data_IF_609284538228
#
_entry.id   IF_609284538228
#
_cell.length_a   1.000
_cell.length_b   1.000
_cell.length_c   1.000
_cell.angle_alpha   90.00
_cell.angle_beta   90.00
_cell.angle_gamma   90.00
#
_symmetry.space_group_name_H-M   'P 1'
#
loop_
_entity.id
_entity.type
_entity.pdbx_description
1 polymer ?
#
# COMPACT_ATOMS: atom_id res chain seq x y z
N UNK A 1 -10.05 -11.81 36.34
CA UNK A 1 -9.99 -12.39 35.30
C UNK A 1 -9.49 -11.27 33.93
N UNK A 2 -8.04 -11.25 33.68
CA UNK A 2 -7.32 -10.95 32.83
C UNK A 2 -7.31 -11.34 31.16
N UNK A 3 -8.34 -10.17 30.11
CA UNK A 3 -8.12 -10.65 28.86
C UNK A 3 -6.93 -10.54 28.79
N UNK A 4 -6.14 -11.59 28.09
CA UNK A 4 -4.98 -11.11 26.92
C UNK A 4 -5.51 -10.96 25.93
N UNK A 5 -5.25 -10.19 25.39
CA UNK A 5 -4.88 -9.11 24.24
C UNK A 5 -3.93 -10.10 23.71
N UNK A 6 -4.50 -10.96 22.85
CA UNK A 6 -3.60 -11.84 22.09
C UNK A 6 -3.46 -10.77 20.35
N UNK A 7 -2.37 -10.13 20.99
CA UNK A 7 -1.85 -9.40 19.23
C UNK A 7 -1.44 -10.38 18.68
N UNK A 8 -2.36 -10.72 17.38
CA UNK A 8 -1.99 -11.57 16.55
C UNK A 8 -0.62 -11.63 15.82
N UNK A 9 -0.07 -12.79 15.86
CA UNK A 9 1.22 -12.74 15.03
C UNK A 9 1.50 -12.04 14.13
N UNK A 10 1.92 -11.21 13.84
CA UNK A 10 2.67 -10.13 12.64
C UNK A 10 2.06 -10.54 11.64
N UNK A 11 0.97 -10.21 10.92
CA UNK A 11 -0.01 -10.56 9.81
C UNK A 11 1.35 -10.73 8.42
N UNK A 12 1.78 -11.46 8.00
CA UNK A 12 2.57 -11.43 6.78
C UNK A 12 1.38 -10.82 5.70
N UNK A 13 2.14 -9.55 5.68
CA UNK A 13 1.04 -8.54 4.54
C UNK A 13 1.03 -9.10 3.91
N UNK A 14 0.24 -9.67 2.46
CA UNK A 14 0.03 -9.98 1.45
C UNK A 14 0.03 -8.79 0.15
N UNK A 15 1.72 -7.93 0.26
CA UNK A 15 1.47 -7.19 -0.61
C UNK A 15 0.84 -6.64 -2.06
N UNK A 16 0.73 -7.91 -2.72
CA UNK A 16 0.47 -8.15 -4.28
C UNK A 16 -1.55 -7.59 -3.72
N UNK A 17 -1.61 -8.55 -2.54
CA UNK A 17 -3.42 -8.30 -2.44
C UNK A 17 -3.72 -7.05 -2.21
N UNK A 18 -2.85 -6.04 -1.46
CA UNK A 18 -2.80 -4.65 -1.45
C UNK A 18 -3.02 -3.93 -2.12
N UNK A 19 -2.46 -4.13 -2.89
CA UNK A 19 -2.35 -3.30 -4.37
C UNK A 19 -3.16 -3.40 -5.02
N UNK A 20 -3.65 -4.86 -5.63
CA UNK A 20 -5.20 -5.15 -6.06
C UNK A 20 -6.15 -4.55 -5.30
N UNK A 21 -6.37 -4.40 -4.18
CA UNK A 21 -7.47 -3.55 -3.17
C UNK A 21 -7.41 -2.60 -3.50
N UNK A 22 -6.07 -1.43 -3.38
CA UNK A 22 -5.92 -0.03 -3.65
C UNK A 22 -6.42 0.66 -5.08
N UNK A 23 -6.00 -0.59 -6.22
CA UNK A 23 -6.24 -0.32 -7.39
C UNK A 23 -7.63 -0.65 -7.67
N UNK A 24 -8.13 -1.45 -6.78
CA UNK A 24 -10.14 -1.81 -7.25
C UNK A 24 -10.33 -0.93 -6.47
N UNK A 25 -10.16 -0.21 -5.29
CA UNK A 25 -11.09 0.65 -4.57
C UNK A 25 -11.14 2.28 -5.48
N UNK A 26 -9.97 2.75 -5.80
CA UNK A 26 -9.61 3.74 -6.79
C UNK A 26 -10.69 3.77 -7.87
N UNK A 27 -10.69 2.21 -8.59
CA UNK A 27 -11.64 2.16 -9.54
C UNK A 27 -13.12 2.38 -9.50
N UNK A 28 -13.30 1.85 -7.91
CA UNK A 28 -15.12 2.02 -7.77
C UNK A 28 -15.51 3.59 -7.63
N UNK A 29 -14.25 4.33 -7.45
CA UNK A 29 -14.95 6.15 -7.16
C UNK A 29 -14.34 6.09 -8.56
N UNK A 30 -14.37 5.64 -10.07
CA UNK A 30 -14.32 6.09 -11.09
C UNK A 30 -13.02 6.60 -11.10
N UNK A 31 -11.17 6.84 -9.89
CA UNK A 31 -10.47 6.97 -10.26
C UNK A 31 -9.40 6.22 -11.15
N UNK A 32 -8.50 6.85 -11.61
CA UNK A 32 -7.04 6.01 -11.96
C UNK A 32 -5.92 5.90 -11.68
N UNK A 33 -5.32 4.76 -11.10
CA UNK A 33 -4.38 4.82 -10.86
C UNK A 33 -2.95 5.76 -11.94
N UNK A 34 -2.37 6.00 -11.63
CA UNK A 34 -0.98 7.18 -12.38
C UNK A 34 -0.50 5.21 -12.64
N UNK A 35 0.41 5.48 -14.19
CA UNK A 35 1.77 4.54 -13.94
C UNK A 35 2.68 4.75 -13.52
N UNK A 36 2.81 6.28 -12.90
CA UNK A 36 4.21 6.51 -12.38
C UNK A 36 4.11 5.67 -10.68
N UNK A 37 2.77 5.49 -10.21
CA UNK A 37 2.10 5.03 -9.15
C UNK A 37 1.95 3.67 -9.29
N UNK A 38 1.49 3.16 -10.07
CA UNK A 38 1.57 1.45 -10.42
C UNK A 38 3.31 0.76 -10.31
N UNK A 39 3.92 1.93 -11.35
CA UNK A 39 5.41 0.88 -10.86
C UNK A 39 5.64 0.84 -9.50
N UNK A 40 5.62 1.95 -8.75
CA UNK A 40 5.99 1.94 -7.10
C UNK A 40 4.91 0.76 -6.65
N UNK A 41 4.11 0.27 -6.77
CA UNK A 41 3.07 0.17 -6.09
C UNK A 41 3.64 -1.72 -6.68
N UNK A 42 3.87 -2.18 -7.95
CA UNK A 42 4.68 -3.06 -8.43
C UNK A 42 6.02 -3.64 -7.58
N UNK A 43 6.47 -2.57 -7.46
CA UNK A 43 7.95 -2.86 -7.03
C UNK A 43 7.70 -2.69 -5.39
N UNK A 44 6.46 -2.34 -4.59
CA UNK A 44 6.42 -2.95 -3.18
C UNK A 44 5.64 -4.04 -2.92
N UNK A 45 4.90 -4.39 -3.96
CA UNK A 45 4.53 -5.69 -3.68
C UNK A 45 5.48 -7.25 -3.95
N UNK A 46 6.53 -6.71 -4.73
CA UNK A 46 7.95 -7.62 -5.30
C UNK A 46 8.65 -7.47 -4.15
N UNK A 47 8.63 -7.01 -3.12
CA UNK A 47 9.22 -6.11 -1.69
C UNK A 47 10.50 -5.47 -1.73
N UNK A 48 10.95 -5.03 -3.32
CA UNK A 48 11.83 -3.86 -3.75
C UNK A 48 11.43 -2.58 -3.23
N UNK A 49 10.34 -2.51 -2.46
CA UNK A 49 10.05 -1.00 -1.80
C UNK A 49 9.40 -0.92 -0.50
N UNK A 50 9.59 -0.51 0.66
CA UNK A 50 8.72 0.13 2.05
C UNK A 50 7.38 0.60 1.43
N UNK A 51 6.93 0.56 2.38
CA UNK A 51 5.18 1.46 2.53
C UNK A 51 5.71 2.90 2.75
N UNK A 52 6.42 3.13 3.77
CA UNK A 52 6.85 4.23 3.71
C UNK A 52 7.57 5.13 2.92
N UNK A 53 8.43 4.66 2.29
CA UNK A 53 8.90 5.18 1.17
C UNK A 53 7.97 5.12 -0.14
N UNK A 54 7.32 4.27 -0.39
CA UNK A 54 6.11 4.72 -1.65
C UNK A 54 5.02 5.59 -0.97
N UNK A 55 4.66 5.88 0.26
CA UNK A 55 3.87 6.75 0.24
C UNK A 55 5.06 8.24 0.06
N UNK A 56 5.66 8.53 1.14
CA UNK A 56 7.08 9.77 0.70
C UNK A 56 7.45 9.94 -0.56
N UNK A 57 7.04 9.06 -1.67
CA UNK A 57 7.50 9.64 -3.33
C UNK A 57 5.90 9.65 -3.78
N UNK A 58 4.76 9.30 -3.59
CA UNK A 58 3.76 9.51 -3.74
C UNK A 58 3.75 11.28 -3.55
N UNK A 59 3.85 11.25 -2.04
CA UNK A 59 3.78 12.65 -1.54
C UNK A 59 4.34 13.65 -2.23
N UNK A 60 5.62 13.71 -2.13
CA UNK A 60 6.63 14.18 -3.08
C UNK A 60 6.40 14.71 -4.68
N UNK A 61 5.67 13.72 -5.71
CA UNK A 61 5.16 13.53 -6.98
C UNK A 61 4.04 14.81 -6.95
N UNK A 62 3.43 14.93 -5.55
CA UNK A 62 2.52 16.43 -5.74
C UNK A 62 2.73 17.47 -4.83
N UNK A 63 4.13 17.76 -4.76
CA UNK A 63 4.57 18.54 -3.86
C UNK A 63 4.00 18.82 -1.93
N UNK A 64 3.57 17.69 -1.45
CA UNK A 64 2.76 17.14 -0.49
C UNK A 64 4.01 17.28 0.67
N UNK A 65 5.56 17.71 0.44
CA UNK A 65 5.97 17.47 1.62
C UNK A 65 5.92 17.80 3.21
#
# INVERSE_FOLDING_TARGET
>A
MAQQHILPPTLEVDRAQQVASVVHSAAMEGLHVTTATRAEMDRFAEGGLEVEELVRRTRARYGLE
#
